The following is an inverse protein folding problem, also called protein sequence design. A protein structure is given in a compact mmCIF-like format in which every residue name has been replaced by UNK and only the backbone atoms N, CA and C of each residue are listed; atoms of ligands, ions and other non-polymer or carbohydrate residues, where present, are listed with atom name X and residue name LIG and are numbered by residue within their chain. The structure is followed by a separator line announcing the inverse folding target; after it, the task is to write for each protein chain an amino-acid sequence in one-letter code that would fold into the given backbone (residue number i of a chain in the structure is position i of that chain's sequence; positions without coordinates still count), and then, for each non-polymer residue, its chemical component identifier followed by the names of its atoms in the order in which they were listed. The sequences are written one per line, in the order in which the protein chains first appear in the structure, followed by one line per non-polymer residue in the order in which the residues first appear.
data_IF_918059675561
#
_entry.id   IF_918059675561
#
_cell.length_a   1.000
_cell.length_b   1.000
_cell.length_c   1.000
_cell.angle_alpha   90.00
_cell.angle_beta   90.00
_cell.angle_gamma   90.00
#
_symmetry.space_group_name_H-M   'P 1'
#
loop_
_entity.id
_entity.type
_entity.pdbx_description
1 polymer ?
#
# COMPACT_ATOMS: atom_id res chain seq x y z
N UNK A 1 -10.45 -26.12 -14.93
CA UNK A 1 -10.68 -25.15 -14.40
C UNK A 1 -9.06 -24.26 -14.53
N UNK A 2 -9.13 -22.95 -15.11
CA UNK A 2 -8.12 -21.92 -15.08
C UNK A 2 -7.80 -21.57 -13.78
N UNK A 3 -6.54 -21.82 -13.22
CA UNK A 3 -6.30 -21.81 -11.93
C UNK A 3 -6.57 -20.01 -12.00
N UNK A 4 -7.08 -19.16 -11.02
CA UNK A 4 -7.86 -17.94 -10.38
C UNK A 4 -5.95 -17.62 -9.83
N UNK A 5 -6.03 -16.19 -10.65
CA UNK A 5 -4.41 -15.33 -9.80
C UNK A 5 -5.51 -14.29 -8.86
N UNK A 6 -4.46 -14.01 -7.89
CA UNK A 6 -5.05 -13.41 -6.89
C UNK A 6 -4.64 -12.15 -6.60
N UNK A 7 -4.57 -11.38 -7.56
CA UNK A 7 -3.38 -10.09 -7.87
C UNK A 7 -3.66 -9.09 -8.42
N UNK A 8 -4.12 -8.11 -7.07
CA UNK A 8 -4.83 -6.92 -7.08
C UNK A 8 -4.22 -5.73 -8.81
N UNK A 9 -5.06 -4.91 -9.31
CA UNK A 9 -4.28 -3.82 -9.83
C UNK A 9 -3.09 -3.13 -9.54
N UNK A 10 -2.39 -2.58 -10.19
CA UNK A 10 -1.11 -1.90 -10.19
C UNK A 10 -1.02 -0.32 -10.99
N UNK A 11 0.34 -0.27 -10.79
CA UNK A 11 0.84 1.23 -11.72
C UNK A 11 1.03 0.92 -12.85
N UNK A 12 0.61 1.80 -14.06
CA UNK A 12 -0.09 1.40 -15.21
C UNK A 12 1.05 2.84 -15.82
N UNK A 13 1.37 4.06 -15.36
CA UNK A 13 2.27 4.57 -15.93
C UNK A 13 2.79 5.65 -14.35
N UNK A 14 3.79 6.26 -14.74
CA UNK A 14 4.67 7.01 -13.53
C UNK A 14 4.06 7.90 -12.20
N UNK A 15 3.02 8.35 -12.64
CA UNK A 15 1.72 8.64 -11.53
C UNK A 15 0.15 8.16 -11.46
N UNK A 16 0.43 7.61 -11.56
CA UNK A 16 -1.33 6.63 -11.78
C UNK A 16 -0.67 4.92 -10.93
N UNK A 17 -2.00 4.81 -10.56
CA UNK A 17 -2.40 2.72 -10.14
C UNK A 17 -3.78 2.79 -10.33
N UNK A 18 -4.05 1.57 -10.68
CA UNK A 18 -5.24 1.08 -11.38
C UNK A 18 -6.04 1.02 -10.07
N UNK A 19 -5.58 0.60 -9.49
CA UNK A 19 -6.36 0.29 -7.62
C UNK A 19 -6.53 1.54 -7.27
N UNK A 20 -5.40 2.54 -7.15
CA UNK A 20 -5.70 3.40 -6.33
C UNK A 20 -7.05 4.20 -6.89
N UNK A 21 -7.41 4.28 -7.86
CA UNK A 21 -8.22 5.19 -9.06
C UNK A 21 -10.07 4.37 -8.57
N UNK A 22 -9.37 2.96 -8.13
CA UNK A 22 -11.12 2.09 -7.82
C UNK A 22 -11.07 2.49 -6.45
N UNK A 23 -10.82 2.95 -5.37
CA UNK A 23 -10.93 3.74 -4.08
C UNK A 23 -11.70 4.60 -3.97
N UNK A 24 -12.69 4.80 -3.64
CA UNK A 24 -14.10 5.68 -3.51
C UNK A 24 -13.48 6.51 -2.44
N UNK A 25 -13.55 8.52 -3.29
CA UNK A 25 -13.17 9.46 -2.01
C UNK A 25 -13.49 9.37 -0.88
N UNK A 26 -15.14 8.58 -0.60
CA UNK A 26 -15.93 8.42 0.47
C UNK A 26 -15.29 7.43 1.23
N UNK A 27 -14.34 6.62 0.71
CA UNK A 27 -13.96 5.27 1.65
C UNK A 27 -12.98 5.91 2.80
N UNK A 28 -13.01 5.50 4.14
CA UNK A 28 -12.51 6.04 5.02
C UNK A 28 -11.39 4.97 5.32
N UNK A 29 -11.42 3.45 5.27
CA UNK A 29 -10.62 2.34 5.41
C UNK A 29 -10.92 1.52 4.32
N UNK A 30 -9.26 1.16 3.87
CA UNK A 30 -9.43 -0.28 3.03
C UNK A 30 -8.79 -1.38 4.24
N UNK A 31 -9.52 -2.33 3.83
CA UNK A 31 -9.37 -3.74 4.63
C UNK A 31 -9.06 -4.88 4.02
N UNK A 32 -7.94 -5.24 3.81
CA UNK A 32 -7.81 -6.66 3.00
C UNK A 32 -7.86 -7.80 3.66
N UNK A 33 -9.15 -8.79 3.01
CA UNK A 33 -10.20 -9.87 4.18
C UNK A 33 -10.14 -11.48 3.04
N UNK A 34 -10.28 -11.92 4.15
CA UNK A 34 -10.68 -13.01 3.07
C UNK A 34 -12.04 -13.71 3.42
N UNK A 35 -12.86 -12.45 3.79
CA UNK A 35 -14.49 -11.98 3.53
C UNK A 35 -15.20 -12.54 2.33
N UNK A 36 -16.20 -13.26 1.98
CA UNK A 36 -17.25 -13.85 0.83
C UNK A 36 -18.05 -12.00 0.98
N UNK A 37 -17.83 -11.81 -0.45
CA UNK A 37 -19.07 -10.16 -0.65
C UNK A 37 -20.30 -10.91 -0.41
N UNK A 38 -20.87 -10.14 -0.03
CA UNK A 38 -22.05 -10.56 0.29
C UNK A 38 -22.72 -10.22 -1.23
N UNK A 39 -23.95 -11.24 -1.22
CA UNK A 39 -24.55 -10.73 -2.90
C UNK A 39 -25.18 -9.65 -2.98
N UNK A 40 -25.65 -8.85 -1.95
CA UNK A 40 -26.20 -8.06 -2.52
C UNK A 40 -25.22 -6.46 -2.28
N UNK A 41 -24.03 -6.64 -2.08
CA UNK A 41 -22.89 -5.74 -2.33
C UNK A 41 -22.32 -5.55 -3.89
N UNK A 42 -22.19 -4.22 -4.25
CA UNK A 42 -21.72 -3.91 -5.80
C UNK A 42 -20.41 -4.24 -5.60
N UNK A 43 -20.28 -4.74 -6.39
CA UNK A 43 -18.49 -5.52 -7.10
C UNK A 43 -17.66 -4.07 -7.56
N UNK A 44 -17.10 -4.01 -6.76
CA UNK A 44 -15.71 -2.94 -7.72
C UNK A 44 -14.60 -4.13 -8.35
N UNK A 45 -14.28 -3.99 -9.57
CA UNK A 45 -13.29 -4.70 -10.34
C UNK A 45 -11.69 -4.37 -9.83
N UNK A 46 -11.50 -5.01 -9.32
CA UNK A 46 -9.73 -4.66 -8.57
C UNK A 46 -9.01 -5.75 -9.39
N UNK A 47 -9.30 -6.44 -9.58
CA UNK A 47 -8.35 -7.87 -10.34
C UNK A 47 -7.29 -7.36 -11.65
N UNK A 48 -6.28 -7.46 -11.80
CA UNK A 48 -5.05 -7.28 -12.40
C UNK A 48 -5.22 -8.09 -13.94
N UNK A 49 -5.90 -9.44 -13.87
CA UNK A 49 -5.90 -10.11 -15.26
C UNK A 49 -7.61 -10.56 -15.73
N UNK A 50 -8.43 -10.04 -14.54
CA UNK A 50 -9.77 -9.82 -15.21
C UNK A 50 -10.34 -10.98 -14.96
N UNK A 51 -10.19 -12.47 -14.01
CA UNK A 51 -10.14 -13.60 -13.73
C UNK A 51 -11.37 -13.80 -12.77
N UNK A 52 -11.26 -12.84 -11.77
CA UNK A 52 -12.52 -12.62 -10.71
C UNK A 52 -11.64 -13.38 -9.44
N UNK A 53 -10.43 -13.17 -9.68
CA UNK A 53 -9.60 -13.66 -8.47
C UNK A 53 -9.71 -13.06 -7.11
N UNK A 54 -10.12 -11.57 -7.76
CA UNK A 54 -9.81 -10.74 -6.13
C UNK A 54 -10.88 -9.85 -6.88
N UNK A 55 -12.06 -9.47 -5.43
CA UNK A 55 -13.07 -8.60 -5.78
C UNK A 55 -13.22 -7.59 -4.56
N UNK A 56 -13.74 -6.55 -4.81
CA UNK A 56 -13.48 -5.05 -3.78
C UNK A 56 -15.18 -5.06 -3.86
N UNK A 57 -15.99 -4.11 -2.44
CA UNK A 57 -17.01 -3.84 -2.29
C UNK A 57 -16.98 -3.02 -1.11
N UNK A 58 -17.85 -1.66 -0.86
CA UNK A 58 -18.10 -1.22 0.00
C UNK A 58 -18.91 -1.51 0.85
N UNK A 59 -18.57 -1.65 2.05
CA UNK A 59 -19.26 -2.17 3.56
C UNK A 59 -19.31 -0.39 4.30
N UNK A 60 -19.92 0.32 4.13
CA UNK A 60 -20.20 1.40 5.10
C UNK A 60 -19.08 2.56 4.43
N UNK A 61 -18.37 3.00 4.89
CA UNK A 61 -17.28 3.76 4.64
C UNK A 61 -16.11 2.90 4.23
N UNK A 62 -16.20 1.49 4.10
CA UNK A 62 -14.99 0.48 4.52
C UNK A 62 -14.94 0.04 3.29
N UNK A 63 -13.85 0.21 2.36
CA UNK A 63 -13.58 -0.72 1.17
C UNK A 63 -12.94 -2.12 1.19
N UNK A 64 -13.64 -3.19 0.90
CA UNK A 64 -13.28 -4.36 1.73
C UNK A 64 -12.53 -5.17 0.13
N UNK A 65 -11.63 -5.73 0.37
CA UNK A 65 -10.57 -6.40 -1.27
C UNK A 65 -10.46 -7.78 -0.57
N UNK A 66 -11.16 -8.59 -1.30
CA UNK A 66 -11.04 -9.65 -0.97
C UNK A 66 -11.12 -10.85 -2.18
N UNK A 67 -9.98 -12.19 -1.70
CA UNK A 67 -9.77 -12.61 -2.58
C UNK A 67 -11.31 -14.07 -3.18
N UNK A 68 -11.99 -13.94 -1.98
CA UNK A 68 -12.88 -15.02 -2.14
C UNK A 68 -13.02 -15.83 -2.01
N UNK A 69 -11.67 -16.72 -0.65
CA UNK A 69 -11.16 -17.73 -0.87
C UNK A 69 -10.36 -17.97 0.46
N UNK A 70 -10.82 -18.06 1.54
CA UNK A 70 -10.52 -18.44 3.11
C UNK A 70 -9.47 -18.53 3.23
N UNK A 71 -8.69 -18.35 4.06
CA UNK A 71 -7.24 -18.06 4.39
C UNK A 71 -6.35 -18.14 3.09
N UNK A 72 -6.59 -17.17 1.86
CA UNK A 72 -6.17 -16.86 0.97
C UNK A 72 -5.56 -15.55 1.03
N UNK A 73 -4.52 -14.97 0.60
CA UNK A 73 -4.38 -13.60 0.36
C UNK A 73 -4.63 -13.14 -0.61
N UNK A 74 -4.75 -11.32 -0.48
CA UNK A 74 -4.81 -10.64 -1.63
C UNK A 74 -3.45 -10.76 -1.96
N UNK A 75 -2.48 -10.15 -3.67
CA UNK A 75 -1.50 -10.61 -3.76
C UNK A 75 -1.66 -9.34 -4.36
N UNK A 76 -0.23 -8.15 -3.72
CA UNK A 76 0.10 -6.84 -4.21
C UNK A 76 0.67 -7.33 -5.83
N UNK A 77 0.24 -6.00 -6.61
CA UNK A 77 1.20 -5.95 -7.97
C UNK A 77 2.26 -5.45 -7.32
N UNK A 78 3.46 -6.01 -8.31
CA UNK A 78 5.08 -5.79 -8.02
C UNK A 78 5.24 -4.57 -8.58
N UNK A 79 4.43 -3.62 -8.89
CA UNK A 79 4.78 -2.17 -9.03
C UNK A 79 3.27 -1.58 -8.55
N UNK A 80 3.56 -1.62 -6.81
CA UNK A 80 2.45 -0.73 -6.14
C UNK A 80 2.79 0.50 -5.81
N UNK A 81 3.70 1.52 -6.64
CA UNK A 81 3.79 2.52 -6.67
C UNK A 81 1.94 3.25 -6.99
N UNK A 82 2.12 4.79 -5.84
CA UNK A 82 0.97 5.28 -6.01
C UNK A 82 -0.58 4.75 -5.24
N UNK A 83 -0.12 3.65 -4.65
CA UNK A 83 -1.52 2.67 -4.60
C UNK A 83 -2.39 3.51 -3.16
N UNK A 84 -1.64 4.14 -2.21
CA UNK A 84 -2.93 5.02 -1.94
C UNK A 84 -2.40 6.66 -1.62
N UNK A 85 -1.82 7.07 -2.59
CA UNK A 85 -1.36 8.36 -2.51
C UNK A 85 -2.66 9.33 -2.76
N UNK A 86 -2.56 9.81 -2.38
CA UNK A 86 -3.22 11.50 -2.02
C UNK A 86 -5.00 10.67 -1.48
N UNK A 87 -4.69 9.58 -0.99
CA UNK A 87 -6.16 9.63 -0.31
C UNK A 87 -6.48 10.03 1.37
N UNK A 88 -7.23 11.29 1.12
CA UNK A 88 -6.80 12.23 2.21
C UNK A 88 -8.14 11.78 3.03
N UNK A 89 -9.38 10.82 2.97
CA UNK A 89 -10.03 10.28 3.48
C UNK A 89 -9.63 9.00 4.34
N UNK A 90 -8.81 8.50 3.45
CA UNK A 90 -8.27 7.23 4.00
C UNK A 90 -7.69 7.35 5.29
N UNK A 91 -8.53 7.04 6.83
CA UNK A 91 -7.78 6.79 8.50
C UNK A 91 -7.12 5.83 9.29
N UNK A 92 -7.61 4.79 7.56
CA UNK A 92 -7.01 3.23 8.33
C UNK A 92 -7.01 2.45 7.01
N UNK A 93 -6.15 1.71 6.86
CA UNK A 93 -5.44 1.05 6.24
C UNK A 93 -4.70 -0.60 6.67
N UNK A 94 -5.80 -1.65 6.37
CA UNK A 94 -5.67 -3.11 7.24
C UNK A 94 -4.92 -4.18 6.13
N UNK A 95 -3.15 -4.84 6.62
CA UNK A 95 -2.99 -5.08 5.41
C UNK A 95 -2.37 -6.59 6.14
N UNK A 96 -3.47 -7.10 6.64
CA UNK A 96 -3.18 -8.49 6.95
C UNK A 96 -3.43 -9.05 6.15
N UNK A 97 -4.13 -9.25 5.39
CA UNK A 97 -4.50 -10.71 4.57
C UNK A 97 -4.11 -9.68 3.13
N UNK A 98 -2.80 -9.25 2.96
CA UNK A 98 -2.30 -8.46 1.55
C UNK A 98 -0.80 -9.22 1.57
N UNK A 99 -0.72 -10.38 0.86
CA UNK A 99 1.00 -10.85 0.61
C UNK A 99 1.29 -9.88 -0.20
N UNK A 100 2.89 -9.26 0.04
CA UNK A 100 3.32 -8.26 -0.42
C UNK A 100 4.77 -8.56 -1.00
N UNK A 101 4.91 -9.97 -0.70
CA UNK A 101 6.51 -10.06 -1.04
C UNK A 101 6.68 -9.70 -2.89
N UNK A 102 6.05 -10.24 -3.32
CA UNK A 102 6.42 -9.77 -4.71
C UNK A 102 6.40 -7.83 -5.51
N UNK A 103 5.93 -7.41 -4.34
CA UNK A 103 6.25 -5.93 -4.54
C UNK A 103 7.92 -5.37 -4.38
N UNK A 104 8.02 -4.48 -5.85
CA UNK A 104 9.53 -4.72 -5.83
C UNK A 104 9.56 -2.96 -6.12
N UNK A 105 8.54 -2.21 -6.34
CA UNK A 105 8.57 -0.57 -6.53
C UNK A 105 7.30 -0.36 -5.47
N UNK A 106 7.30 0.50 -4.57
CA UNK A 106 6.51 1.22 -3.72
C UNK A 106 6.87 2.73 -3.34
N UNK A 107 7.42 3.25 -4.95
CA UNK A 107 7.37 4.52 -5.01
C UNK A 107 6.17 4.89 -4.68
N UNK A 108 6.03 6.75 -3.59
CA UNK A 108 5.12 7.12 -3.38
C UNK A 108 3.66 6.76 -2.84
N UNK A 109 3.94 5.59 -2.50
CA UNK A 109 3.08 4.43 -1.98
C UNK A 109 1.88 5.32 -1.19
N UNK A 110 2.26 6.14 -0.45
CA UNK A 110 1.35 7.28 0.68
C UNK A 110 1.60 8.28 0.19
N UNK A 111 2.20 9.29 -0.90
CA UNK A 111 2.62 10.62 -0.81
C UNK A 111 0.85 11.13 -1.23
N UNK A 112 1.35 11.82 -0.42
CA UNK A 112 0.28 12.92 0.24
C UNK A 112 -0.70 12.42 0.99
N UNK A 113 -0.92 11.21 1.80
CA UNK A 113 -2.05 10.53 2.29
C UNK A 113 -2.09 11.35 3.90
N UNK A 114 -2.91 12.63 3.72
CA UNK A 114 -3.48 13.58 4.48
C UNK A 114 -4.32 12.83 5.54
N UNK A 115 -4.82 12.13 5.23
CA UNK A 115 -5.59 11.14 6.33
C UNK A 115 -5.26 10.06 7.27
N UNK A 116 -4.29 9.62 6.89
CA UNK A 116 -2.75 8.91 7.82
C UNK A 116 -3.07 9.18 9.16
N UNK A 117 -2.71 9.16 10.39
CA UNK A 117 -1.91 9.50 11.56
C UNK A 117 -1.39 8.76 11.49
N UNK A 118 -1.62 7.12 11.51
CA UNK A 118 -0.06 6.21 11.67
C UNK A 118 -1.22 4.74 10.94
N UNK A 119 0.12 4.26 10.67
CA UNK A 119 0.25 2.85 9.57
C UNK A 119 0.83 1.75 10.42
N UNK A 120 0.12 0.74 10.56
CA UNK A 120 0.41 -0.47 10.62
C UNK A 120 1.31 -1.40 9.82
N UNK A 121 2.53 -1.29 9.62
CA UNK A 121 3.58 -1.85 8.72
C UNK A 121 3.80 -2.60 8.83
N UNK A 122 3.93 -3.55 9.74
CA UNK A 122 4.07 -5.24 10.13
C UNK A 122 3.39 -6.23 9.50
N UNK A 123 2.44 -6.37 8.88
CA UNK A 123 1.96 -7.11 7.73
C UNK A 123 2.79 -7.15 6.02
N UNK A 124 3.25 -6.31 6.13
CA UNK A 124 3.94 -5.79 4.93
C UNK A 124 5.51 -6.42 4.22
N UNK A 125 5.40 -7.58 3.73
CA UNK A 125 7.27 -8.53 3.76
C UNK A 125 7.88 -7.35 2.23
N UNK A 126 8.68 -6.97 3.05
CA UNK A 126 9.20 -5.62 1.92
C UNK A 126 10.93 -6.26 1.51
N UNK A 127 10.82 -7.48 1.56
CA UNK A 127 12.52 -8.05 1.32
C UNK A 127 12.44 -7.99 -0.32
N UNK A 128 11.80 -8.08 -1.42
CA UNK A 128 12.08 -7.71 -2.45
C UNK A 128 12.04 -6.07 -3.14
N UNK A 129 11.60 -5.21 -2.29
CA UNK A 129 11.57 -4.11 -2.48
C UNK A 129 12.93 -3.17 -3.14
N UNK A 130 13.23 -2.90 -4.20
CA UNK A 130 14.60 -1.81 -4.51
C UNK A 130 14.01 -0.73 -4.83
N UNK A 131 12.91 0.04 -4.59
CA UNK A 131 12.52 1.39 -4.90
C UNK A 131 11.40 2.14 -3.60
N UNK A 132 11.96 2.50 -2.89
CA UNK A 132 11.05 3.29 -1.46
C UNK A 132 11.34 5.04 -1.78
N UNK A 133 11.15 5.83 -2.69
CA UNK A 133 11.17 6.84 -3.01
C UNK A 133 9.82 7.75 -2.44
N UNK A 134 9.95 8.90 -1.72
CA UNK A 134 8.80 9.54 -1.71
C UNK A 134 7.53 8.68 -0.75
N UNK A 135 7.70 7.33 -0.33
CA UNK A 135 6.77 6.64 0.50
C UNK A 135 5.61 7.53 1.05
N UNK A 136 6.29 8.08 2.15
CA UNK A 136 5.51 9.15 2.99
C UNK A 136 5.77 10.28 3.15
N UNK A 137 6.38 10.61 1.62
CA UNK A 137 6.16 12.53 0.93
C UNK A 137 4.68 13.27 1.48
N UNK A 138 4.82 14.16 1.98
CA UNK A 138 3.91 14.78 2.41
C UNK A 138 2.48 13.97 2.73
N UNK A 139 2.78 13.44 3.89
CA UNK A 139 2.32 12.70 4.77
C UNK A 139 1.91 13.54 6.11
N UNK A 140 0.99 14.74 5.97
CA UNK A 140 1.13 16.04 6.73
C UNK A 140 0.49 16.03 7.87
N UNK A 141 -0.17 14.41 8.18
CA UNK A 141 -0.98 14.62 10.05
C UNK A 141 -0.71 12.91 10.12
N UNK A 142 0.86 12.50 9.34
CA UNK A 142 1.41 11.13 10.07
C UNK A 142 2.12 11.81 11.22
N UNK A 143 2.20 10.87 12.77
CA UNK A 143 2.26 11.36 13.76
C UNK A 143 3.59 10.25 14.36
N UNK A 144 2.99 8.98 13.86
CA UNK A 144 4.22 8.13 14.38
C UNK A 144 4.45 6.90 13.30
N UNK A 145 5.68 6.37 12.77
CA UNK A 145 6.09 5.33 12.24
C UNK A 145 6.94 4.75 12.57
N UNK A 146 6.39 3.39 12.27
CA UNK A 146 7.70 1.95 13.03
C UNK A 146 7.96 1.38 11.56
N UNK A 147 9.12 1.74 11.15
CA UNK A 147 9.78 0.88 9.72
C UNK A 147 10.64 -0.98 10.57
N UNK A 148 10.62 -0.91 11.41
CA UNK A 148 11.60 -2.08 12.33
C UNK A 148 11.23 -3.06 11.16
N UNK A 149 10.02 -3.37 10.95
CA UNK A 149 9.76 -4.50 10.04
C UNK A 149 10.15 -4.65 8.97
N UNK A 150 10.81 -3.39 8.23
CA UNK A 150 11.03 -3.32 6.69
C UNK A 150 12.53 -3.79 6.84
N UNK A 151 12.74 -4.45 5.41
CA UNK A 151 13.48 -5.28 5.01
C UNK A 151 13.96 -4.66 3.86
N UNK A 152 15.27 -4.02 4.05
CA UNK A 152 15.72 -3.10 2.70
C UNK A 152 17.04 -3.16 2.39
N UNK A 153 17.55 -4.79 2.30
CA UNK A 153 18.97 -4.78 2.05
C UNK A 153 19.04 -4.82 0.28
N UNK A 154 18.03 -4.67 -0.24
CA UNK A 154 17.90 -4.62 -2.29
C UNK A 154 17.37 -2.86 -2.34
N UNK A 155 16.78 -2.51 -1.03
CA UNK A 155 16.90 -0.63 -1.83
C UNK A 155 17.88 -0.30 -1.97
N UNK A 156 17.71 0.57 -3.08
CA UNK A 156 18.61 0.90 -3.63
C UNK A 156 18.16 3.15 -3.79
N UNK A 157 16.63 2.92 -3.91
CA UNK A 157 16.06 4.63 -3.44
C UNK A 157 15.29 4.89 -2.56
N UNK A 158 15.76 6.06 -1.72
CA UNK A 158 14.93 5.88 -0.54
C UNK A 158 14.90 7.96 -0.20
N UNK A 159 15.38 8.30 -1.82
CA UNK A 159 14.70 9.72 -1.85
C UNK A 159 13.46 10.09 -1.58
N UNK A 160 13.55 11.06 -0.86
CA UNK A 160 12.47 11.88 -0.19
C UNK A 160 11.38 10.62 0.34
N UNK A 161 11.83 10.13 1.12
CA UNK A 161 10.83 8.90 1.77
C UNK A 161 10.30 9.86 3.05
N UNK A 162 10.57 10.67 3.89
CA UNK A 162 10.13 11.51 4.70
C UNK A 162 9.85 12.92 4.55
N UNK A 163 10.00 13.34 3.09
CA UNK A 163 10.07 14.82 2.74
C UNK A 163 8.15 14.94 3.52
N UNK A 164 8.56 16.70 4.12
CA UNK A 164 7.51 17.41 4.41
C UNK A 164 6.67 16.60 5.16
N UNK A 165 6.84 15.87 6.23
CA UNK A 165 6.13 15.10 7.48
C UNK A 165 6.22 16.14 8.58
N UNK A 166 5.67 16.87 8.55
CA UNK A 166 5.80 17.94 9.44
C UNK A 166 5.15 17.61 11.17
N UNK A 167 4.06 16.90 11.13
CA UNK A 167 3.60 15.98 11.79
C UNK A 167 4.64 14.61 12.81
N UNK A 168 5.17 14.71 12.20
CA UNK A 168 6.20 13.33 12.74
C UNK A 168 6.94 13.49 13.65
N UNK A 169 6.33 13.24 14.74
CA UNK A 169 7.37 13.04 16.18
C UNK A 169 7.82 12.03 16.31
N UNK A 170 7.47 10.60 16.35
CA UNK A 170 7.76 9.33 16.66
C UNK A 170 8.19 8.47 15.20
N UNK A 171 9.51 8.41 14.83
CA UNK A 171 10.24 7.73 14.00
C UNK A 171 11.03 6.60 14.18
N UNK A 172 10.67 5.17 13.91
CA UNK A 172 11.91 4.35 14.10
C UNK A 172 12.34 3.47 12.96
N UNK A 173 13.57 3.95 12.70
CA UNK A 173 14.41 3.59 11.66
C UNK A 173 15.85 2.93 11.89
N UNK A 174 15.81 2.41 12.98
CA UNK A 174 17.03 2.19 13.25
C UNK A 174 17.72 0.16 12.96
N UNK A 175 16.72 -0.29 11.99
CA UNK A 175 16.76 -1.38 11.58
C UNK A 175 16.94 -1.30 9.63
N UNK A 176 16.80 -0.38 9.25
CA UNK A 176 16.86 0.01 7.88
C UNK A 176 18.23 -0.34 7.51
N UNK A 177 19.07 -1.13 6.54
CA UNK A 177 19.99 -1.93 5.96
C UNK A 177 20.19 -0.55 4.62
N UNK A 178 21.04 0.40 4.73
CA UNK A 178 21.28 1.75 4.08
C UNK A 178 22.59 1.18 2.90
N UNK A 179 23.44 -0.34 2.91
CA UNK A 179 24.70 -0.60 2.08
C UNK A 179 24.60 -0.54 0.75
N UNK A 180 23.10 -0.59 -0.11
CA UNK A 180 22.56 -0.39 -1.25
C UNK A 180 22.04 0.70 -1.81
N UNK A 181 21.75 1.55 -0.77
CA UNK A 181 21.59 3.13 -1.20
C UNK A 181 21.86 3.97 -2.01
N UNK A 182 21.75 3.98 -3.20
CA UNK A 182 22.27 5.05 -3.88
C UNK A 182 21.95 6.24 -4.17
N UNK A 183 20.33 7.06 -3.43
CA UNK A 183 19.78 8.02 -3.65
C UNK A 183 18.96 8.21 -2.02
N UNK A 184 19.61 9.26 -1.76
CA UNK A 184 18.78 9.44 -0.44
C UNK A 184 18.45 11.29 -0.05
N UNK A 185 18.93 11.76 -1.44
CA UNK A 185 17.78 12.61 -1.41
C UNK A 185 16.66 13.27 -0.98
N UNK A 186 16.65 14.56 -0.29
CA UNK A 186 15.60 14.92 0.48
C UNK A 186 15.16 14.09 1.90
N UNK A 187 15.44 12.81 2.09
CA UNK A 187 14.88 11.97 2.61
C UNK A 187 14.38 12.38 4.03
N UNK A 188 14.71 13.60 4.51
CA UNK A 188 14.59 14.37 5.29
C UNK A 188 14.35 15.61 5.22
N UNK A 189 12.77 16.46 5.07
CA UNK A 189 13.53 17.85 4.77
C UNK A 189 11.78 18.51 5.82
#
# INVERSE_FOLDING_TARGET
PISKTFIIKGSVSMFSNEFNDLIPDTATSVVFTDEIMPASATLIDVDADGDEGVVAWMDGETMKVSSQVSGQKVVAASDSSFMFAQKESLSLINFSNLDFYNVTNMDSMFFAASGLTSLDLTPLNTSNVTNMGDVFSNCINLTNLDLSSFKTNKVTDMSGLFYHCPSLTSLKVSTLNTNNVINMKQMFY
#
